data_IF_047026035959
#
_entry.id   IF_047026035959
#
_cell.length_a   1.000
_cell.length_b   1.000
_cell.length_c   1.000
_cell.angle_alpha   90.00
_cell.angle_beta   90.00
_cell.angle_gamma   90.00
#
_symmetry.space_group_name_H-M   'P 1'
#
loop_
_entity.id
_entity.type
_entity.pdbx_description
1 polymer ?
#
# COMPACT_ATOMS: atom_id res chain seq x y z
N UNK A 1 15.54 18.27 -9.26
CA UNK A 1 14.93 17.33 -8.31
C UNK A 1 15.36 18.48 -7.23
N UNK A 2 13.68 18.19 -6.40
CA UNK A 2 13.92 19.02 -4.81
C UNK A 2 14.84 18.55 -4.12
N UNK A 3 15.54 19.56 -3.34
CA UNK A 3 16.38 19.40 -2.25
C UNK A 3 15.91 19.42 -0.57
N UNK A 4 15.79 18.48 0.43
CA UNK A 4 15.33 18.83 1.31
C UNK A 4 16.08 19.92 2.49
N UNK A 5 15.44 20.31 3.21
CA UNK A 5 15.86 21.31 4.33
C UNK A 5 17.76 20.89 5.05
N UNK A 6 17.73 20.06 4.58
CA UNK A 6 18.70 18.75 5.02
C UNK A 6 20.11 18.96 3.71
N UNK A 7 19.70 19.35 2.92
CA UNK A 7 20.61 19.03 1.43
C UNK A 7 20.48 17.78 0.57
N UNK A 8 19.66 16.79 0.92
CA UNK A 8 19.34 15.24 0.41
C UNK A 8 18.53 15.64 -0.71
N UNK A 9 18.82 14.70 -1.03
CA UNK A 9 17.76 14.71 -3.08
C UNK A 9 16.60 14.19 -2.26
N UNK A 10 15.26 14.81 -2.57
CA UNK A 10 14.13 13.87 -2.21
C UNK A 10 13.66 13.53 -3.34
N UNK A 11 14.29 11.81 -3.54
CA UNK A 11 13.84 10.69 -4.56
C UNK A 11 13.52 9.13 -3.75
N UNK A 12 12.48 8.78 -4.48
CA UNK A 12 12.13 6.85 -4.44
C UNK A 12 13.33 6.29 -4.19
N UNK A 13 14.26 6.36 -5.37
CA UNK A 13 15.04 5.83 -5.83
C UNK A 13 16.27 5.42 -4.81
N UNK A 14 17.21 3.84 -4.55
CA UNK A 14 17.35 3.45 -3.52
C UNK A 14 17.26 3.04 -2.35
N UNK A 15 15.34 3.97 -2.14
CA UNK A 15 14.52 3.70 -0.66
C UNK A 15 14.51 2.13 -0.54
N UNK A 16 15.04 1.69 0.81
CA UNK A 16 14.52 0.57 0.85
C UNK A 16 13.11 0.26 1.08
N UNK A 17 11.95 -0.86 0.99
CA UNK A 17 10.86 -1.25 1.93
C UNK A 17 11.68 -1.34 3.04
N UNK A 18 11.10 -1.23 3.81
CA UNK A 18 11.27 -1.51 5.33
C UNK A 18 10.63 -2.34 6.50
N UNK A 19 9.38 -2.43 5.92
CA UNK A 19 8.22 -3.59 6.47
C UNK A 19 7.30 -4.25 5.59
N UNK A 20 7.54 -5.03 5.36
CA UNK A 20 6.42 -5.98 4.66
C UNK A 20 5.54 -6.97 5.67
N UNK A 21 4.69 -6.95 5.53
CA UNK A 21 3.80 -7.79 5.85
C UNK A 21 2.99 -8.82 5.20
N UNK A 22 2.80 -10.11 4.65
CA UNK A 22 2.05 -10.98 4.00
C UNK A 22 0.70 -10.82 4.86
N UNK A 23 -0.37 -10.26 3.61
CA UNK A 23 -1.87 -10.29 3.44
C UNK A 23 -2.41 -9.26 4.21
N UNK A 24 -1.49 -8.07 4.57
CA UNK A 24 -1.67 -7.13 4.63
C UNK A 24 -0.75 -5.66 4.06
N UNK A 25 -0.06 -5.59 4.15
CA UNK A 25 1.09 -3.94 4.00
C UNK A 25 2.29 -4.34 3.24
N UNK A 26 2.50 -3.48 2.21
CA UNK A 26 4.37 -3.14 2.00
C UNK A 26 3.96 -2.18 2.06
N UNK A 27 5.33 -1.37 3.30
CA UNK A 27 5.36 0.00 3.45
C UNK A 27 6.93 0.27 3.07
N UNK A 28 7.00 1.64 2.61
CA UNK A 28 8.43 2.16 2.30
C UNK A 28 8.33 3.45 2.11
N UNK A 29 9.30 4.50 1.20
CA UNK A 29 9.06 5.53 1.51
C UNK A 29 10.16 6.59 2.60
N UNK A 30 10.58 5.83 3.18
CA UNK A 30 11.58 6.36 4.33
C UNK A 30 12.56 6.66 3.31
N UNK A 31 12.97 7.76 3.12
CA UNK A 31 13.81 8.42 2.66
C UNK A 31 15.18 8.76 3.27
N UNK A 32 15.06 9.00 4.44
CA UNK A 32 15.84 9.71 5.18
C UNK A 32 16.87 8.57 5.91
N UNK A 33 16.38 7.78 6.49
CA UNK A 33 17.00 6.37 7.49
C UNK A 33 16.61 5.56 6.92
N UNK A 34 15.87 5.15 6.08
CA UNK A 34 15.42 3.74 4.92
C UNK A 34 14.90 2.76 6.50
N UNK A 35 14.20 2.86 7.67
CA UNK A 35 14.41 2.12 8.42
C UNK A 35 12.88 2.53 8.94
N UNK A 36 12.03 3.15 8.65
CA UNK A 36 11.09 3.80 8.87
C UNK A 36 10.58 4.60 10.20
N UNK A 37 11.85 5.15 10.49
CA UNK A 37 11.91 6.46 11.55
C UNK A 37 11.93 7.63 10.82
N UNK A 38 12.51 7.46 9.77
CA UNK A 38 12.34 9.11 8.70
C UNK A 38 11.23 9.36 8.50
N UNK A 39 10.58 10.37 8.91
CA UNK A 39 9.61 11.21 7.83
C UNK A 39 9.54 12.73 7.52
N UNK A 40 9.83 12.38 6.01
CA UNK A 40 10.32 14.24 5.93
C UNK A 40 9.76 14.40 4.54
N UNK A 41 8.78 15.59 4.19
CA UNK A 41 7.93 15.92 2.63
C UNK A 41 8.80 16.89 1.96
N UNK A 42 8.34 17.34 0.91
CA UNK A 42 8.61 18.33 0.19
C UNK A 42 8.25 19.98 0.36
N UNK A 43 7.20 19.31 1.89
CA UNK A 43 7.30 20.84 2.09
C UNK A 43 8.04 21.22 3.56
N UNK A 44 8.72 20.06 3.60
CA UNK A 44 9.53 20.58 4.84
C UNK A 44 8.82 20.01 6.23
N UNK A 45 9.73 18.62 6.88
CA UNK A 45 8.92 17.88 7.95
C UNK A 45 8.21 17.27 7.44
N UNK A 46 6.62 17.61 8.23
CA UNK A 46 5.43 16.32 7.96
C UNK A 46 4.51 17.90 7.39
N UNK A 47 3.11 17.24 6.97
CA UNK A 47 1.98 17.90 6.66
C UNK A 47 0.72 17.39 6.84
N UNK A 48 -0.31 17.98 6.85
CA UNK A 48 -1.76 17.91 7.15
C UNK A 48 -1.98 16.93 6.19
N UNK A 49 -3.27 16.41 6.92
CA UNK A 49 -4.18 14.84 6.31
C UNK A 49 -5.02 15.44 5.14
N UNK A 50 -4.94 15.53 3.99
CA UNK A 50 -5.79 16.19 3.30
C UNK A 50 -7.02 16.11 2.93
N UNK A 51 -7.40 14.60 2.74
CA UNK A 51 -8.83 14.23 3.24
C UNK A 51 -9.21 12.57 2.57
N UNK A 52 -10.10 12.29 3.69
CA UNK A 52 -10.63 10.97 3.55
C UNK A 52 -11.51 10.41 3.24
N UNK A 53 -11.50 11.19 1.86
CA UNK A 53 -12.88 10.22 0.41
C UNK A 53 -12.77 9.28 0.30
N UNK A 54 -11.53 8.85 -0.35
CA UNK A 54 -10.98 7.52 -0.99
C UNK A 54 -10.79 6.68 0.20
N UNK A 55 -11.45 4.92 0.21
CA UNK A 55 -11.35 4.22 1.18
C UNK A 55 -10.32 3.22 0.66
N UNK A 56 -9.82 2.35 2.15
CA UNK A 56 -9.12 0.91 1.42
C UNK A 56 -10.35 -0.22 1.09
N UNK A 57 -10.55 0.55 -0.29
CA UNK A 57 -11.54 -0.52 -0.31
C UNK A 57 -11.20 -1.79 -1.20
N UNK A 58 -10.01 -1.78 -1.67
CA UNK A 58 -8.97 -3.48 -2.38
C UNK A 58 -7.73 -3.28 -2.20
N UNK A 59 -7.21 -4.33 -2.65
CA UNK A 59 -5.48 -4.79 -3.03
C UNK A 59 -5.50 -3.49 -4.15
N UNK A 60 -4.00 -3.26 -3.85
CA UNK A 60 -2.99 -2.50 -4.22
C UNK A 60 -3.69 -1.09 -4.21
N UNK A 61 -4.71 -0.47 -2.93
CA UNK A 61 -5.06 0.82 -2.82
C UNK A 61 -3.14 1.82 -2.24
N UNK A 62 -3.04 2.34 -2.57
CA UNK A 62 -1.75 3.16 -2.10
C UNK A 62 -2.00 4.40 -1.14
N UNK A 63 -1.13 4.72 0.02
CA UNK A 63 -1.79 5.20 0.96
C UNK A 63 -0.76 5.59 2.25
N UNK A 64 -0.86 7.15 2.77
CA UNK A 64 0.17 7.38 3.42
C UNK A 64 0.18 7.06 4.96
N UNK A 65 1.65 7.12 5.00
CA UNK A 65 1.92 6.55 6.44
C UNK A 65 1.90 7.69 7.58
N UNK A 66 1.65 7.80 8.42
CA UNK A 66 1.74 8.79 10.14
C UNK A 66 2.13 8.29 10.51
N UNK A 67 1.81 9.29 11.63
CA UNK A 67 2.33 8.76 13.24
C UNK A 67 1.84 9.16 14.39
N UNK A 68 0.45 9.47 13.60
CA UNK A 68 -0.76 10.27 14.11
C UNK A 68 -1.43 11.03 13.13
N UNK A 69 -2.66 11.93 13.59
CA UNK A 69 -3.71 12.66 12.74
C UNK A 69 -1.86 14.43 12.27
N UNK A 70 -2.56 14.20 10.96
CA UNK A 70 -2.09 15.55 10.42
C UNK A 70 -0.08 15.62 10.25
N UNK A 71 0.53 14.50 10.64
CA UNK A 71 1.67 14.14 10.62
C UNK A 71 2.57 13.13 9.02
N UNK A 72 1.78 12.92 8.28
CA UNK A 72 2.08 12.55 6.79
C UNK A 72 3.38 13.32 6.44
N UNK A 73 4.35 12.41 5.78
CA UNK A 73 5.95 13.08 4.94
C UNK A 73 6.23 12.01 3.57
N UNK A 74 7.24 11.14 3.92
CA UNK A 74 7.45 10.80 2.62
C UNK A 74 7.18 8.93 2.16
N UNK A 75 6.56 8.37 4.14
CA UNK A 75 6.34 7.18 3.90
C UNK A 75 4.88 6.76 3.63
N UNK A 76 5.17 5.74 2.91
CA UNK A 76 3.82 5.77 1.98
C UNK A 76 3.45 3.71 2.18
N UNK A 77 2.26 3.23 2.42
CA UNK A 77 2.08 1.59 2.11
C UNK A 77 0.99 1.65 0.82
N UNK A 78 1.80 0.23 0.11
CA UNK A 78 1.21 -0.71 -0.34
C UNK A 78 -0.62 -1.65 0.30
N UNK A 79 -1.70 -1.88 -0.11
CA UNK A 79 -2.36 -3.06 0.39
C UNK A 79 -1.68 -4.12 -0.49
N UNK A 80 -1.88 -5.01 0.56
CA UNK A 80 -1.41 -6.54 -0.47
C UNK A 80 -2.68 -7.61 -0.30
N UNK A 81 -3.69 -6.96 0.62
CA UNK A 81 -4.16 -8.03 1.08
C UNK A 81 -5.60 -8.58 -0.10
N UNK A 82 -5.47 -10.06 -0.61
CA UNK A 82 -6.54 -10.59 -1.44
C UNK A 82 -7.68 -10.56 -1.19
N UNK A 83 -8.32 -9.57 -1.60
CA UNK A 83 -9.85 -9.98 -1.44
C UNK A 83 -9.97 -11.69 -2.28
N UNK A 84 -8.99 -12.25 -2.91
CA UNK A 84 -9.32 -13.55 -4.04
C UNK A 84 -9.00 -14.78 -3.65
N UNK A 85 -8.51 -14.52 -2.31
CA UNK A 85 -8.17 -16.19 -0.92
C UNK A 85 -9.44 -16.61 -0.18
N UNK A 86 -10.34 -15.65 -0.63
CA UNK A 86 -11.93 -16.51 -0.05
C UNK A 86 -13.34 -16.16 -1.36
N UNK A 87 -12.81 -15.35 -2.14
CA UNK A 87 -13.35 -15.37 -3.54
C UNK A 87 -13.26 -16.80 -4.75
N UNK A 88 -11.89 -17.27 -4.20
CA UNK A 88 -11.44 -18.78 -4.58
C UNK A 88 -12.37 -19.65 -3.99
N UNK A 89 -12.24 -20.02 -2.97
CA UNK A 89 -13.15 -20.55 -1.82
C UNK A 89 -14.49 -20.65 -2.28
N UNK A 90 -15.36 -19.17 -2.67
CA UNK A 90 -16.51 -18.95 -2.99
C UNK A 90 -16.82 -19.68 -4.38
N UNK A 91 -16.34 -20.10 -5.33
CA UNK A 91 -16.13 -20.74 -6.58
C UNK A 91 -16.35 -22.46 -6.36
N UNK A 92 -15.02 -22.63 -5.32
CA UNK A 92 -14.90 -24.25 -5.03
C UNK A 92 -16.13 -24.63 -4.42
N UNK A 93 -16.40 -23.53 -3.06
CA UNK A 93 -17.95 -24.09 -2.49
C UNK A 93 -19.41 -23.71 -2.90
N UNK A 94 -19.57 -23.21 -3.99
CA UNK A 94 -20.83 -23.41 -5.10
C UNK A 94 -20.62 -24.07 -5.97
N UNK A 95 -19.84 -25.09 -5.80
CA UNK A 95 -19.86 -26.15 -6.43
C UNK A 95 -20.50 -27.63 -5.80
N UNK A 96 -20.10 -27.34 -4.78
CA UNK A 96 -20.48 -28.68 -3.85
C UNK A 96 -21.50 -28.39 -2.60
N UNK A 97 -22.13 -27.59 -2.82
CA UNK A 97 -23.80 -27.89 -2.02
C UNK A 97 -23.28 -27.89 -0.59
N UNK A 98 -21.97 -27.73 0.54
CA UNK A 98 -22.10 -27.29 1.56
C UNK A 98 -21.58 -26.67 2.38
N UNK A 99 -22.24 -26.47 3.43
CA UNK A 99 -21.76 -25.99 4.91
C UNK A 99 -20.69 -24.31 4.85
N UNK A 100 -19.91 -23.90 3.41
CA UNK A 100 -18.30 -23.63 3.67
C UNK A 100 -19.12 -22.04 3.71
N UNK A 101 -20.06 -21.62 2.92
CA UNK A 101 -21.01 -20.04 3.14
C UNK A 101 -21.05 -19.52 4.11
N UNK A 102 -20.85 -19.99 5.21
CA UNK A 102 -21.06 -19.20 6.42
C UNK A 102 -19.34 -18.43 6.92
N UNK A 103 -18.85 -19.67 6.48
CA UNK A 103 -17.02 -19.15 7.07
C UNK A 103 -16.54 -18.46 6.01
N UNK A 104 -17.36 -18.14 4.79
CA UNK A 104 -16.42 -17.23 3.83
C UNK A 104 -17.03 -16.03 4.16
N UNK A 105 -18.39 -15.85 4.50
CA UNK A 105 -18.63 -14.82 4.69
C UNK A 105 -17.98 -13.98 5.98
N UNK A 106 -18.08 -14.44 7.09
CA UNK A 106 -17.04 -14.37 8.48
C UNK A 106 -15.62 -13.83 8.08
N UNK A 107 -15.03 -14.58 7.01
CA UNK A 107 -13.46 -14.34 6.67
C UNK A 107 -13.41 -12.50 5.48
N UNK A 108 -14.21 -12.97 4.81
CA UNK A 108 -14.44 -11.61 4.09
C UNK A 108 -15.04 -10.00 4.85
N UNK A 109 -15.49 -10.44 5.52
CA UNK A 109 -15.93 -9.33 6.71
C UNK A 109 -14.88 -8.88 7.55
N UNK A 110 -14.49 -10.00 8.26
CA UNK A 110 -13.06 -9.88 8.96
C UNK A 110 -12.31 -8.96 8.22
N UNK A 111 -12.03 -9.00 7.35
CA UNK A 111 -11.08 -8.58 6.24
C UNK A 111 -11.22 -7.26 5.74
N UNK A 112 -12.62 -7.28 5.41
CA UNK A 112 -13.05 -5.52 5.12
C UNK A 112 -12.81 -4.79 6.17
N UNK A 113 -13.20 -5.25 7.90
CA UNK A 113 -13.29 -4.68 9.03
C UNK A 113 -11.39 -4.25 9.62
N UNK A 114 -11.02 -5.02 8.63
CA UNK A 114 -9.05 -4.50 9.25
C UNK A 114 -9.05 -3.49 7.77
N UNK A 115 -9.06 -3.41 6.82
CA UNK A 115 -8.56 -2.00 6.00
C UNK A 115 -9.50 -0.79 6.46
N UNK A 116 -11.05 -0.97 6.82
CA UNK A 116 -11.48 -0.02 7.22
C UNK A 116 -11.33 0.74 8.44
N UNK A 117 -10.18 -0.04 9.60
CA UNK A 117 -9.78 0.22 10.77
C UNK A 117 -8.74 1.52 9.88
N UNK A 118 -7.61 1.60 8.62
CA UNK A 118 -7.14 2.40 8.20
C UNK A 118 -8.25 3.82 7.59
N UNK A 119 -9.34 3.08 7.60
CA UNK A 119 -10.17 4.57 6.96
C UNK A 119 -10.05 5.92 7.87
N UNK A 120 -10.20 6.75 7.98
CA UNK A 120 -10.13 7.99 8.46
C UNK A 120 -9.27 8.21 8.99
N UNK A 121 -7.88 7.55 9.24
CA UNK A 121 -6.85 7.50 9.63
C UNK A 121 -5.56 8.05 8.93
N UNK A 122 -5.82 7.03 7.73
CA UNK A 122 -4.55 7.27 6.41
C UNK A 122 -5.29 7.97 5.41
N UNK A 123 -4.55 8.90 4.88
CA UNK A 123 -4.73 9.42 3.58
C UNK A 123 -4.79 8.43 2.12
N UNK A 124 -5.75 7.87 1.58
CA UNK A 124 -5.52 7.57 0.44
C UNK A 124 -5.33 7.87 -0.81
N UNK A 125 -4.08 8.29 -1.65
CA UNK A 125 -4.00 9.09 -2.39
C UNK A 125 -3.68 7.81 -3.99
N UNK A 126 -3.93 7.06 -4.07
CA UNK A 126 -3.78 6.23 -5.49
C UNK A 126 -3.98 4.85 -5.20
N UNK A 127 -3.63 4.24 -6.43
CA UNK A 127 -4.13 2.83 -6.60
C UNK A 127 -2.33 2.47 -8.03
N UNK A 128 -2.42 1.05 -7.65
CA UNK A 128 -1.41 0.73 -8.51
C UNK A 128 -2.48 0.07 -9.84
N UNK A 129 -2.05 0.21 -10.72
CA UNK A 129 -2.67 -0.09 -12.36
C UNK A 129 -2.15 -0.87 -12.38
N UNK A 130 -0.94 -1.29 -12.76
CA UNK A 130 -0.17 -2.26 -13.18
C UNK A 130 0.92 -2.65 -12.54
N UNK A 131 1.56 -4.10 -12.38
CA UNK A 131 2.48 -4.34 -11.31
C UNK A 131 2.37 -5.33 -10.48
N UNK A 132 0.81 -5.07 -9.68
CA UNK A 132 0.80 -5.71 -8.99
C UNK A 132 1.25 -7.46 -8.64
N UNK A 133 1.63 -8.08 -9.79
CA UNK A 133 2.02 -9.16 -9.44
C UNK A 133 3.71 -8.93 -9.27
N UNK A 134 4.55 -8.32 -9.24
CA UNK A 134 5.55 -7.66 -8.61
C UNK A 134 4.96 -7.56 -7.11
N UNK A 135 4.72 -7.06 -6.76
CA UNK A 135 3.84 -6.23 -5.42
C UNK A 135 3.85 -7.64 -4.81
N UNK A 136 3.25 -8.77 -5.33
CA UNK A 136 3.10 -10.14 -4.24
C UNK A 136 4.03 -10.74 -4.28
N UNK A 137 5.13 -10.58 -5.40
CA UNK A 137 6.40 -11.08 -5.69
C UNK A 137 7.17 -10.83 -4.68
N UNK A 138 6.93 -9.52 -3.97
CA UNK A 138 8.14 -8.75 -2.96
C UNK A 138 7.34 -9.52 -2.02
N UNK A 139 6.17 -9.86 -1.56
CA UNK A 139 5.60 -9.88 -0.43
C UNK A 139 5.54 -11.54 -0.06
N UNK A 140 5.78 -12.51 -1.48
CA UNK A 140 6.04 -13.70 -0.93
C UNK A 140 7.28 -14.44 -0.75
N UNK A 141 8.79 -13.25 -1.50
CA UNK A 141 9.92 -13.40 -1.33
C UNK A 141 10.44 -12.72 -0.20
N UNK A 142 10.19 -11.70 0.17
CA UNK A 142 10.70 -11.16 1.45
C UNK A 142 9.55 -10.84 2.74
N UNK A 143 8.49 -10.99 2.64
CA UNK A 143 7.82 -10.81 3.41
C UNK A 143 7.68 -11.62 4.72
N UNK A 144 7.43 -10.88 5.80
CA UNK A 144 7.63 -11.82 7.30
C UNK A 144 6.20 -11.49 8.37
N UNK A 145 5.59 -11.98 9.32
CA UNK A 145 4.71 -11.36 9.86
C UNK A 145 5.05 -10.43 11.07
N UNK A 146 5.99 -10.62 11.11
CA UNK A 146 6.45 -9.42 12.22
C UNK A 146 6.92 -8.08 11.41
N UNK A 147 6.94 -7.75 10.13
CA UNK A 147 6.93 -7.19 9.12
C UNK A 147 8.82 -6.74 9.00
N UNK A 148 9.45 -7.02 9.56
CA UNK A 148 10.69 -6.93 9.28
C UNK A 148 11.19 -7.67 7.81
N UNK A 149 11.58 -7.30 6.65
CA UNK A 149 11.85 -8.28 5.57
C UNK A 149 12.64 -9.04 5.80
N UNK A 150 12.96 -10.46 5.15
CA UNK A 150 13.88 -11.49 5.08
C UNK A 150 15.18 -11.16 4.46
N UNK A 151 14.84 -10.12 3.11
CA UNK A 151 15.44 -9.78 2.38
C UNK A 151 15.48 -8.42 2.03
N UNK A 152 16.62 -7.48 1.63
CA UNK A 152 16.42 -5.74 1.37
C UNK A 152 15.78 -5.55 0.09
N UNK A 153 14.65 -5.33 -0.02
CA UNK A 153 14.16 -4.85 -1.69
C UNK A 153 14.24 -3.22 -1.75
N UNK A 154 14.78 -2.80 -2.74
CA UNK A 154 15.06 -1.96 -2.97
C UNK A 154 14.46 -1.05 -3.90
N UNK A 155 13.88 0.15 -4.41
CA UNK A 155 13.33 0.83 -5.42
C UNK A 155 14.51 1.18 -6.14
N UNK A 156 14.74 -0.05 -7.32
CA UNK A 156 15.95 0.86 -8.28
C UNK A 156 15.96 1.78 -8.82
N UNK A 157 14.45 1.93 -9.38
CA UNK A 157 14.31 3.59 -10.15
C UNK A 157 13.00 3.75 -9.99
N UNK A 158 12.61 4.87 -10.10
CA UNK A 158 11.45 5.50 -9.93
C UNK A 158 11.30 7.10 -10.68
N UNK A 159 10.22 7.59 -11.37
CA UNK A 159 9.76 8.23 -12.19
C UNK A 159 8.61 8.67 -11.99
N UNK A 160 8.08 9.60 -13.02
CA UNK A 160 6.40 9.96 -13.37
C UNK A 160 6.42 9.87 -15.02
N UNK A 161 5.32 9.18 -15.07
CA UNK A 161 4.43 8.89 -16.65
C UNK A 161 3.84 9.84 -16.80
N UNK A 162 3.92 10.20 -18.08
CA UNK A 162 3.15 11.63 -18.70
C UNK A 162 1.30 10.84 -18.50
N UNK A 163 0.70 11.60 -18.50
CA UNK A 163 -0.49 11.51 -18.52
C UNK A 163 -1.61 10.88 -19.69
N UNK A 164 -1.05 11.37 -20.83
CA UNK A 164 -1.59 10.94 -21.91
C UNK A 164 -1.13 9.33 -22.33
N UNK A 165 -0.63 9.12 -21.18
CA UNK A 165 0.22 7.10 -21.52
C UNK A 165 -1.13 6.51 -20.77
N UNK A 166 -1.78 7.09 -19.56
CA UNK A 166 -2.77 6.52 -18.74
C UNK A 166 -4.21 6.73 -18.77
N UNK A 167 -4.43 7.99 -19.16
CA UNK A 167 -5.54 8.61 -19.57
C UNK A 167 -6.63 8.40 -20.19
N UNK A 168 -6.28 7.18 -21.10
CA UNK A 168 -7.36 6.46 -21.89
C UNK A 168 -7.63 5.11 -21.08
N UNK A 169 -7.01 4.53 -20.28
CA UNK A 169 -7.07 3.62 -19.38
C UNK A 169 -8.34 3.50 -18.55
N UNK A 170 -9.13 2.43 -19.18
CA UNK A 170 -10.28 1.93 -18.45
C UNK A 170 -10.33 1.48 -17.01
N UNK A 171 -9.02 1.01 -16.56
CA UNK A 171 -8.88 0.79 -15.30
C UNK A 171 -8.61 1.91 -14.45
N UNK A 172 -8.58 3.03 -14.78
CA UNK A 172 -8.30 4.32 -13.93
C UNK A 172 -9.11 4.92 -13.75
N UNK A 173 -10.35 4.87 -14.30
CA UNK A 173 -11.48 5.72 -14.33
C UNK A 173 -12.07 6.00 -12.49
N UNK A 174 -11.74 7.26 -11.74
CA UNK A 174 -12.07 7.38 -10.70
C UNK A 174 -13.61 8.01 -10.95
N UNK A 175 -14.37 7.33 -10.63
CA UNK A 175 -15.86 7.39 -10.60
C UNK A 175 -16.25 7.69 -8.97
#
# INVERSE_FOLDING_TARGET
MGKAANGKVLHYKGTPFHRIIPGFVIQGGDIVSGDGRGNQSIYGGTFRDENFKLKHSHAGVLSMVNSGPDSNGSQFFISTVKAYWYACLFEVALRNRFTTVKLVKSGAEFFTFFLSRLDGEHVVFGKVIDGMDTVYAIEGSAGTYSGKPRKKVIVADSGEIPKSKWEDDPRISVT
#
